data_IF_836561286497
#
_entry.id   IF_836561286497
#
_cell.length_a   1.000
_cell.length_b   1.000
_cell.length_c   1.000
_cell.angle_alpha   90.00
_cell.angle_beta   90.00
_cell.angle_gamma   90.00
#
_symmetry.space_group_name_H-M   'P 1'
#
loop_
_entity.id
_entity.type
_entity.pdbx_description
1 polymer ?
#
# COMPACT_ATOMS: atom_id res chain seq x y z
N UNK A 1 -10.58 10.66 -5.42
CA UNK A 1 -10.17 11.57 -4.86
C UNK A 1 -8.49 10.79 -5.26
N UNK A 2 -7.56 11.89 -5.93
CA UNK A 2 -6.43 11.81 -5.83
C UNK A 2 -5.32 12.69 -5.11
N UNK A 3 -4.96 11.91 -4.50
CA UNK A 3 -4.19 12.43 -3.06
C UNK A 3 -2.54 11.78 -3.59
N UNK A 4 -1.41 12.66 -3.07
CA UNK A 4 -0.06 12.44 -3.54
C UNK A 4 0.74 12.82 -2.29
N UNK A 5 0.84 12.15 -1.11
CA UNK A 5 1.26 12.01 0.00
C UNK A 5 2.64 11.51 0.35
N UNK A 6 3.65 11.76 1.13
CA UNK A 6 4.78 11.16 1.43
C UNK A 6 4.54 10.19 2.64
N UNK A 7 3.69 10.64 3.36
CA UNK A 7 3.23 10.28 4.81
C UNK A 7 1.88 9.43 4.99
N UNK A 8 2.41 8.28 4.93
CA UNK A 8 1.66 6.93 4.78
C UNK A 8 0.35 7.03 5.77
N UNK A 9 0.15 7.42 7.16
CA UNK A 9 -0.57 7.73 7.93
C UNK A 9 -1.85 8.15 7.79
N UNK A 10 -1.50 9.40 7.02
CA UNK A 10 -2.23 10.37 6.22
C UNK A 10 -3.18 9.44 5.19
N UNK A 11 -2.55 9.07 4.33
CA UNK A 11 -2.63 7.83 2.68
C UNK A 11 -4.42 6.86 3.73
N UNK A 12 -3.67 6.13 4.72
CA UNK A 12 -4.32 5.38 5.50
C UNK A 12 -5.44 5.81 5.79
N UNK A 13 -5.79 7.29 6.26
CA UNK A 13 -6.81 8.18 7.15
C UNK A 13 -8.10 7.98 6.18
N UNK A 14 -7.54 8.48 4.32
CA UNK A 14 -8.38 9.27 3.57
C UNK A 14 -8.59 7.92 2.76
N UNK A 15 -7.79 6.67 2.34
CA UNK A 15 -7.88 5.69 1.31
C UNK A 15 -8.58 4.46 1.61
N UNK A 16 -9.84 4.00 1.01
CA UNK A 16 -10.75 3.06 1.45
C UNK A 16 -9.79 1.64 0.77
N UNK A 17 -9.07 1.99 -0.07
CA UNK A 17 -8.45 0.56 -1.06
C UNK A 17 -6.83 0.83 -1.35
N UNK A 18 -5.68 0.41 -0.37
CA UNK A 18 -4.13 0.67 -1.02
C UNK A 18 -3.82 0.07 -1.85
N UNK A 19 -2.76 0.32 -3.23
CA UNK A 19 -1.81 -1.10 -3.87
C UNK A 19 -0.50 -0.28 -3.77
N UNK A 20 0.07 -1.23 -3.68
CA UNK A 20 1.48 -1.27 -3.23
C UNK A 20 1.92 -1.90 -4.77
N UNK A 21 3.18 -0.93 -5.34
CA UNK A 21 3.89 -1.11 -6.57
C UNK A 21 5.30 -1.23 -6.34
N UNK A 22 5.90 -2.23 -7.27
CA UNK A 22 7.15 -2.44 -6.71
C UNK A 22 7.80 -2.66 -7.99
N UNK A 23 8.84 -2.05 -8.72
CA UNK A 23 9.23 -2.33 -10.57
C UNK A 23 8.60 -2.37 -11.39
N UNK A 24 7.26 -1.66 -11.38
CA UNK A 24 6.41 -1.61 -12.20
C UNK A 24 5.39 -2.70 -11.74
N UNK A 25 5.21 -3.61 -10.94
CA UNK A 25 4.03 -4.52 -10.84
C UNK A 25 3.57 -4.31 -9.66
N UNK A 26 2.36 -4.81 -9.36
CA UNK A 26 1.58 -4.81 -8.08
C UNK A 26 1.59 -5.91 -7.01
N UNK A 27 2.48 -5.46 -5.78
CA UNK A 27 3.12 -6.37 -4.82
C UNK A 27 1.85 -6.65 -4.05
N UNK A 28 1.05 -5.78 -3.75
CA UNK A 28 -0.19 -6.01 -2.55
C UNK A 28 -1.51 -5.09 -2.78
N UNK A 29 -2.44 -5.48 -2.64
CA UNK A 29 -3.83 -4.65 -2.51
C UNK A 29 -4.46 -5.17 -0.84
N UNK A 30 -4.32 -3.98 -0.28
CA UNK A 30 -5.07 -3.75 0.93
C UNK A 30 -6.47 -3.31 1.29
N UNK A 31 -7.04 -3.75 1.59
CA UNK A 31 -8.24 -2.77 2.20
C UNK A 31 -7.81 -1.92 3.63
N UNK A 32 -8.84 -0.87 3.76
CA UNK A 32 -8.51 0.03 4.94
C UNK A 32 -7.85 -1.04 5.76
N UNK A 33 -8.84 -1.79 6.56
CA UNK A 33 -8.94 -2.55 7.56
C UNK A 33 -7.86 -3.51 7.81
N UNK A 34 -6.94 -3.64 6.44
CA UNK A 34 -6.10 -4.31 6.67
C UNK A 34 -4.92 -3.88 6.53
N UNK A 35 -5.07 -2.19 5.88
CA UNK A 35 -3.78 -1.33 5.83
C UNK A 35 -3.25 -0.66 6.79
N UNK A 36 -2.04 -1.71 7.36
CA UNK A 36 -1.38 -0.42 8.52
C UNK A 36 0.26 -0.41 8.06
N UNK A 37 0.72 0.60 8.36
CA UNK A 37 1.92 1.14 8.13
C UNK A 37 2.69 0.03 8.20
N UNK A 38 3.08 -0.79 8.79
CA UNK A 38 3.98 -1.97 8.93
C UNK A 38 3.44 -2.83 7.50
N UNK A 39 2.14 -3.64 7.47
CA UNK A 39 1.80 -4.27 6.60
C UNK A 39 2.55 -3.39 5.43
N UNK A 40 1.95 -2.19 5.08
CA UNK A 40 2.60 -1.64 3.37
C UNK A 40 3.97 -1.17 3.67
N UNK A 41 4.86 -1.27 4.35
CA UNK A 41 5.86 -1.02 3.91
C UNK A 41 6.92 -2.63 3.95
N UNK A 42 6.07 -3.56 4.39
CA UNK A 42 6.23 -5.11 4.13
C UNK A 42 6.44 -5.54 2.58
N UNK A 43 4.95 -5.17 2.34
CA UNK A 43 4.60 -5.00 0.73
C UNK A 43 5.40 -3.78 0.12
N UNK A 44 5.81 -3.06 -0.29
CA UNK A 44 6.43 -1.95 -0.44
C UNK A 44 8.13 -2.96 -0.96
N UNK A 45 8.51 -3.37 0.44
CA UNK A 45 9.49 -3.94 0.48
C UNK A 45 10.08 -5.33 -0.22
N UNK A 46 9.00 -6.23 -0.18
CA UNK A 46 8.98 -7.67 -0.35
C UNK A 46 8.22 -7.90 -1.92
N UNK A 47 9.28 -8.27 -2.84
CA UNK A 47 9.23 -9.01 -4.11
C UNK A 47 8.31 -10.00 -3.94
N UNK A 48 7.27 -10.14 -3.36
CA UNK A 48 6.46 -11.48 -3.64
C UNK A 48 5.62 -11.72 -4.40
N UNK A 49 6.48 -12.18 -5.54
CA UNK A 49 5.71 -12.64 -6.54
C UNK A 49 3.91 -12.71 -6.11
N UNK A 50 3.04 -12.05 -6.25
CA UNK A 50 1.67 -12.84 -6.63
C UNK A 50 1.78 -13.84 -7.34
N UNK A 51 1.46 -15.18 -7.01
CA UNK A 51 1.48 -16.63 -7.26
C UNK A 51 0.40 -16.96 -8.18
#
# INVERSE_FOLDING_TARGET
>A
MIVISSELPELLGLSDRIYTIFEGSITGVLNKDEASQESLMKLMTSSRKAA
#
